data_IF_853802750817
#
_entry.id   IF_853802750817
#
_cell.length_a   1.000
_cell.length_b   1.000
_cell.length_c   1.000
_cell.angle_alpha   90.00
_cell.angle_beta   90.00
_cell.angle_gamma   90.00
#
_symmetry.space_group_name_H-M   'P 1'
#
loop_
_entity.id
_entity.type
_entity.pdbx_description
1 polymer ?
#
# COMPACT_ATOMS: atom_id res chain seq x y z
N UNK A 1 1.45 8.07 -0.28
CA UNK A 1 1.08 9.21 -0.77
C UNK A 1 2.92 10.10 -0.50
N UNK A 2 4.02 9.33 -1.39
CA UNK A 2 5.32 10.17 -1.11
C UNK A 2 5.79 11.85 -0.88
N UNK A 3 5.11 12.03 -2.22
CA UNK A 3 5.13 13.99 -2.32
C UNK A 3 4.65 14.70 -0.96
N UNK A 4 3.41 14.74 -0.79
CA UNK A 4 2.73 14.74 0.14
C UNK A 4 3.70 14.52 1.99
N UNK A 5 3.72 13.64 1.99
CA UNK A 5 4.65 13.36 3.19
C UNK A 5 5.84 13.98 3.51
N UNK A 6 6.71 14.45 2.21
CA UNK A 6 7.87 15.31 2.19
C UNK A 6 7.72 16.98 2.63
N UNK A 7 6.31 17.17 2.36
CA UNK A 7 5.29 18.63 2.56
C UNK A 7 5.42 18.84 3.59
N UNK A 8 4.95 17.59 4.49
CA UNK A 8 4.75 17.29 6.10
C UNK A 8 5.69 17.25 6.82
N UNK A 9 6.82 16.65 6.65
CA UNK A 9 8.43 17.05 6.98
C UNK A 9 8.64 18.23 7.25
N UNK A 10 8.13 19.16 5.99
CA UNK A 10 8.81 20.29 5.81
C UNK A 10 8.68 21.06 7.02
N UNK A 11 7.36 20.92 7.05
CA UNK A 11 6.88 21.89 8.29
C UNK A 11 7.36 21.25 9.89
N UNK A 12 7.78 20.57 9.67
CA UNK A 12 8.40 19.21 10.86
C UNK A 12 8.00 18.72 11.43
N UNK A 13 6.35 17.94 11.01
CA UNK A 13 6.15 16.94 11.53
C UNK A 13 6.52 15.74 11.13
N UNK A 14 6.86 14.59 11.73
CA UNK A 14 7.69 13.14 11.00
C UNK A 14 6.80 12.32 10.76
N UNK A 15 7.03 11.55 9.65
CA UNK A 15 6.23 10.88 8.62
C UNK A 15 6.20 9.59 8.59
N UNK A 16 5.89 8.55 8.03
CA UNK A 16 6.22 7.04 7.55
C UNK A 16 4.73 6.22 6.43
N UNK A 17 5.59 6.00 5.40
CA UNK A 17 5.05 6.18 4.32
C UNK A 17 4.87 4.19 4.50
N UNK A 18 3.75 3.55 4.67
CA UNK A 18 3.69 2.22 4.06
C UNK A 18 2.65 1.75 3.44
N UNK A 19 3.51 0.95 2.40
CA UNK A 19 3.27 0.86 0.61
C UNK A 19 3.48 -0.43 0.45
N UNK A 20 2.76 -0.95 -0.41
CA UNK A 20 3.16 -1.81 -0.80
C UNK A 20 3.91 -1.88 -2.53
N UNK A 21 4.25 -0.58 -2.52
CA UNK A 21 5.40 -0.15 -3.84
C UNK A 21 6.41 0.77 -3.22
N UNK A 22 7.16 0.38 -2.29
CA UNK A 22 8.52 0.86 -1.62
C UNK A 22 9.52 1.20 -2.89
N UNK A 23 9.42 0.62 -3.85
CA UNK A 23 10.27 1.12 -5.03
C UNK A 23 9.93 2.97 -5.56
N UNK A 24 8.81 2.51 -5.80
CA UNK A 24 7.75 4.17 -5.98
C UNK A 24 8.00 4.68 -5.22
N UNK A 25 8.06 4.53 -3.63
CA UNK A 25 7.77 5.47 -2.32
C UNK A 25 9.47 6.04 -2.37
N UNK A 26 10.32 5.08 -2.91
CA UNK A 26 11.96 5.91 -2.78
C UNK A 26 12.16 6.66 -4.25
N UNK A 27 11.96 6.13 -5.11
CA UNK A 27 11.74 6.97 -6.70
C UNK A 27 11.28 8.20 -6.05
N UNK A 28 10.30 8.70 -5.73
CA UNK A 28 9.60 9.88 -5.11
C UNK A 28 10.31 10.53 -3.86
N UNK A 29 11.54 9.88 -3.52
CA UNK A 29 11.94 10.02 -2.31
C UNK A 29 10.93 9.98 -0.91
N UNK A 30 9.96 9.44 -0.33
CA UNK A 30 9.63 9.61 1.01
C UNK A 30 10.75 9.16 1.94
N UNK A 31 9.91 10.15 2.91
CA UNK A 31 11.30 10.69 3.71
C UNK A 31 11.35 8.95 5.04
N UNK A 32 10.71 8.47 4.82
CA UNK A 32 10.74 6.92 5.93
C UNK A 32 9.68 6.26 5.17
N UNK A 33 9.88 4.62 4.99
CA UNK A 33 8.87 3.61 3.99
C UNK A 33 9.04 2.33 4.78
N UNK A 34 8.27 2.07 5.02
CA UNK A 34 7.65 0.47 5.44
C UNK A 34 6.73 -0.13 3.65
N UNK A 35 7.94 -0.81 3.45
CA UNK A 35 7.08 -1.82 2.07
C UNK A 35 6.52 -2.84 3.24
N UNK A 36 5.67 -3.09 2.53
CA UNK A 36 4.77 -4.53 2.58
C UNK A 36 4.43 -5.19 1.10
N UNK A 37 4.17 -6.67 1.39
CA UNK A 37 3.96 -7.69 0.05
C UNK A 37 2.36 -7.76 -0.01
N UNK A 38 2.01 -6.75 0.11
CA UNK A 38 0.24 -6.84 0.62
C UNK A 38 -0.52 -6.47 -0.84
N UNK A 39 -1.92 -7.31 -0.96
CA UNK A 39 -2.66 -6.65 -2.02
C UNK A 39 -2.54 -5.62 -2.08
N UNK A 40 -3.02 -4.58 -2.92
CA UNK A 40 -3.31 -3.17 -3.56
C UNK A 40 -4.44 -3.04 -2.29
N UNK A 41 -4.63 -1.90 -1.61
CA UNK A 41 -5.52 -1.09 -0.77
C UNK A 41 -5.56 -2.02 1.13
N UNK A 42 -4.20 -2.42 0.94
CA UNK A 42 -4.28 -3.25 2.20
C UNK A 42 -3.16 -3.56 3.45
N UNK A 43 -2.58 -1.52 2.80
CA UNK A 43 -1.31 -1.71 3.41
C UNK A 43 -1.12 -2.14 5.19
N UNK A 44 -2.27 -2.19 6.00
CA UNK A 44 -2.17 -2.79 7.20
C UNK A 44 -2.26 -4.11 7.32
N UNK A 45 -2.28 -4.99 6.16
CA UNK A 45 -2.80 -6.34 6.23
C UNK A 45 -4.18 -6.93 6.20
N UNK A 46 -4.33 -7.83 6.76
CA UNK A 46 -5.79 -8.80 6.31
C UNK A 46 -6.74 -8.11 7.04
N UNK A 47 -8.14 -7.87 6.94
CA UNK A 47 -8.98 -6.94 7.13
C UNK A 47 -9.46 -7.79 8.28
N UNK A 48 -9.73 -6.53 9.68
CA UNK A 48 -10.07 -7.29 11.31
C UNK A 48 -8.92 -8.37 11.39
N UNK A 49 -7.82 -8.49 10.69
CA UNK A 49 -6.72 -9.00 12.04
C UNK A 49 -5.92 -8.26 12.56
N UNK A 50 -6.23 -7.42 13.82
CA UNK A 50 -5.94 -6.57 14.31
C UNK A 50 -3.84 -7.26 14.95
N UNK A 51 -4.00 -8.23 15.27
CA UNK A 51 -2.32 -8.80 15.38
C UNK A 51 -1.38 -8.27 14.06
N UNK A 52 -2.11 -8.70 12.78
CA UNK A 52 -0.82 -7.83 11.69
C UNK A 52 -1.17 -6.98 11.72
N UNK A 53 -2.23 -6.01 11.38
CA UNK A 53 -2.56 -4.90 12.20
C UNK A 53 -1.05 -3.75 13.27
N UNK A 54 -1.38 -4.48 13.96
CA UNK A 54 -0.87 -4.04 15.25
C UNK A 54 0.77 -4.01 14.83
N UNK A 55 1.15 -5.45 14.50
CA UNK A 55 2.72 -5.61 14.27
C UNK A 55 3.26 -4.66 12.89
N UNK A 56 2.39 -4.12 12.04
CA UNK A 56 2.56 -2.90 10.59
C UNK A 56 2.96 -1.75 11.08
N UNK A 57 1.97 -1.81 11.92
CA UNK A 57 1.67 0.01 12.95
C UNK A 57 3.03 0.05 13.94
N UNK A 58 3.38 -1.03 14.76
CA UNK A 58 4.37 -0.74 15.95
C UNK A 58 5.97 -1.42 14.84
N UNK A 59 5.83 -1.43 13.89
CA UNK A 59 7.13 -1.21 12.87
C UNK A 59 7.31 -0.05 12.33
N UNK A 60 6.22 0.50 11.70
CA UNK A 60 5.84 1.80 11.20
C UNK A 60 6.31 2.68 12.38
N UNK A 61 6.28 2.77 13.78
CA UNK A 61 6.77 3.86 14.53
C UNK A 61 7.47 3.44 15.17
N UNK A 62 8.35 2.11 14.74
CA UNK A 62 9.39 2.08 15.40
C UNK A 62 10.57 2.61 14.15
N UNK A 63 10.10 2.47 13.14
CA UNK A 63 10.80 3.07 11.51
C UNK A 63 10.76 4.94 12.29
N UNK A 64 9.56 5.41 12.38
CA UNK A 64 9.23 6.63 12.48
C UNK A 64 10.20 7.59 13.55
N UNK A 65 10.11 6.81 14.99
CA UNK A 65 10.98 6.70 16.12
C UNK A 65 12.59 6.83 16.12
N UNK A 66 13.49 5.84 15.13
CA UNK A 66 14.52 5.14 15.14
C UNK A 66 15.13 6.20 13.72
N UNK A 67 14.75 6.31 12.96
CA UNK A 67 15.49 6.97 11.83
C UNK A 67 15.80 8.32 11.25
N UNK A 68 16.84 8.91 12.37
CA UNK A 68 17.56 9.84 12.09
C UNK A 68 17.56 10.99 10.75
N UNK A 69 17.30 10.04 9.87
CA UNK A 69 18.09 10.90 8.35
C UNK A 69 16.87 10.29 7.73
N UNK A 70 16.66 10.83 7.00
CA UNK A 70 15.59 10.26 5.39
C UNK A 70 16.29 9.53 4.56
N UNK A 71 14.99 8.66 3.94
CA UNK A 71 15.49 7.82 2.85
C UNK A 71 15.32 6.34 3.45
N UNK A 72 15.05 6.15 4.80
CA UNK A 72 15.12 4.90 5.69
C UNK A 72 13.97 4.34 4.96
N UNK A 73 14.48 2.66 4.73
CA UNK A 73 13.49 1.82 3.89
C UNK A 73 13.77 0.31 4.92
N UNK A 74 12.36 0.06 5.50
CA UNK A 74 12.30 -1.33 5.89
C UNK A 74 11.37 -2.11 5.68
N UNK A 75 11.60 -3.67 5.01
CA UNK A 75 10.44 -4.05 4.36
C UNK A 75 9.87 -5.05 5.52
N UNK A 76 8.60 -5.25 5.65
CA UNK A 76 7.77 -5.97 6.54
C UNK A 76 7.82 -7.09 6.50
N UNK A 77 8.46 -8.19 7.40
CA UNK A 77 9.22 -9.63 6.99
C UNK A 77 7.52 -10.75 6.94
N UNK A 78 6.52 -10.43 6.43
CA UNK A 78 5.62 -11.15 6.81
C UNK A 78 4.15 -11.32 5.20
N UNK A 79 4.33 -12.44 4.94
CA UNK A 79 3.32 -12.96 3.88
C UNK A 79 2.06 -12.37 3.84
N UNK A 80 1.13 -12.52 2.86
CA UNK A 80 -0.52 -12.59 2.83
C UNK A 80 -0.57 -13.55 3.09
N UNK A 81 -1.46 -14.40 3.78
CA UNK A 81 -2.23 -15.86 4.17
C UNK A 81 -2.98 -15.91 3.00
N UNK A 82 -3.17 -15.73 1.57
CA UNK A 82 -3.35 -16.54 0.68
C UNK A 82 -2.74 -16.01 -0.43
N UNK A 83 -2.46 -16.52 -1.63
CA UNK A 83 -2.45 -16.11 -3.27
C UNK A 83 -2.60 -14.72 -3.59
N UNK A 84 -1.93 -14.19 -3.60
CA UNK A 84 -1.93 -12.46 -4.21
C UNK A 84 -3.51 -12.73 -5.34
N UNK A 85 -3.22 -13.62 -6.22
CA UNK A 85 -4.74 -13.50 -7.03
C UNK A 85 -5.86 -13.86 -6.94
N UNK A 86 -6.23 -14.42 -5.87
CA UNK A 86 -7.33 -14.92 -5.24
C UNK A 86 -7.26 -13.87 -4.12
N UNK A 87 -6.80 -13.20 -3.17
CA UNK A 87 -6.79 -11.88 -1.76
C UNK A 87 -7.75 -10.88 -3.31
N UNK A 88 -6.71 -10.73 -4.43
CA UNK A 88 -7.80 -9.54 -5.01
C UNK A 88 -9.28 -9.63 -5.73
N UNK A 89 -9.31 -11.38 -5.79
CA UNK A 89 -10.53 -11.52 -6.16
C UNK A 89 -11.70 -11.27 -5.20
N UNK A 90 -11.30 -11.83 -4.00
CA UNK A 90 -11.95 -11.80 -2.65
C UNK A 90 -12.90 -10.41 -2.45
N UNK A 91 -12.04 -9.24 -2.64
CA UNK A 91 -12.92 -8.02 -2.57
C UNK A 91 -13.62 -7.21 -3.40
N UNK A 92 -13.54 -8.11 -4.49
CA UNK A 92 -13.74 -7.55 -6.14
C UNK A 92 -15.99 -7.45 -5.72
N UNK A 93 -16.84 -6.38 -6.14
CA UNK A 93 -18.09 -6.93 -6.46
C UNK A 93 -18.34 -7.72 -7.16
N UNK A 94 -19.09 -8.55 -6.47
CA UNK A 94 -20.01 -9.56 -7.82
C UNK A 94 -20.31 -8.68 -8.91
N UNK A 95 -21.08 -7.70 -8.57
CA UNK A 95 -21.40 -7.23 -9.87
C UNK A 95 -20.40 -6.15 -10.53
N UNK A 96 -20.20 -6.20 -11.83
CA UNK A 96 -19.47 -5.24 -12.51
C UNK A 96 -19.74 -3.86 -12.19
N UNK A 97 -18.40 -2.96 -12.14
CA UNK A 97 -19.04 -1.40 -11.93
C UNK A 97 -19.63 -1.04 -13.53
N UNK A 98 -20.20 0.07 -13.42
CA UNK A 98 -20.74 0.50 -14.99
C UNK A 98 -19.81 0.86 -16.14
N UNK A 99 -18.31 1.24 -15.97
CA UNK A 99 -17.23 1.23 -16.59
C UNK A 99 -16.57 0.09 -16.80
N UNK A 100 -16.75 -1.17 -15.98
CA UNK A 100 -16.28 -2.60 -16.72
C UNK A 100 -17.11 -2.96 -18.05
N UNK A 101 -18.63 -2.98 -17.02
CA UNK A 101 -19.84 -3.51 -17.42
C UNK A 101 -19.64 -2.73 -19.93
N UNK A 102 -19.84 -1.28 -19.73
CA UNK A 102 -19.65 -0.63 -20.97
C UNK A 102 -18.02 -1.08 -21.35
N UNK A 103 -16.88 -1.34 -20.86
CA UNK A 103 -16.01 -2.08 -21.42
C UNK A 103 -15.65 -3.50 -22.39
N UNK A 104 -16.53 -3.81 -21.86
CA UNK A 104 -16.66 -5.46 -21.99
C UNK A 104 -17.88 -5.26 -22.78
N UNK A 105 -18.93 -4.36 -23.13
CA UNK A 105 -19.60 -4.62 -24.24
C UNK A 105 -19.16 -4.03 -25.48
N UNK A 106 -17.98 -2.66 -25.20
CA UNK A 106 -17.43 -2.33 -26.16
C UNK A 106 -16.55 -3.53 -26.73
N UNK A 107 -15.94 -3.85 -26.16
CA UNK A 107 -15.43 -5.53 -26.83
C UNK A 107 -15.85 -6.66 -27.37
N UNK A 108 -16.91 -6.64 -26.89
CA UNK A 108 -18.01 -7.58 -27.60
C UNK A 108 -18.37 -7.16 -29.07
N UNK A 109 -18.66 -5.79 -28.85
CA UNK A 109 -18.52 -4.81 -30.20
C UNK A 109 -17.78 -4.88 -30.73
N UNK A 110 -16.45 -5.34 -31.22
CA UNK A 110 -15.38 -5.12 -32.02
C UNK A 110 -14.48 -4.06 -32.32
N UNK A 111 -15.07 -3.18 -31.17
CA UNK A 111 -14.21 -1.70 -31.43
C UNK A 111 -13.40 -1.70 -30.32
N UNK A 112 -11.81 -2.02 -31.07
CA UNK A 112 -10.60 -2.14 -30.85
C UNK A 112 -10.32 -0.26 -30.98
#
# INVERSE_FOLDING_TARGET
>A
MPVLARWIEAAGIPTVVVTMMPAVAEERRAPRIVGVEFPFGHAFGVPNDKAMQRRVLELALRVLAGASSSGARVDFDQEWPVPLREAYKAWQPKEPSPIVRKLLESRAQGRT
#
